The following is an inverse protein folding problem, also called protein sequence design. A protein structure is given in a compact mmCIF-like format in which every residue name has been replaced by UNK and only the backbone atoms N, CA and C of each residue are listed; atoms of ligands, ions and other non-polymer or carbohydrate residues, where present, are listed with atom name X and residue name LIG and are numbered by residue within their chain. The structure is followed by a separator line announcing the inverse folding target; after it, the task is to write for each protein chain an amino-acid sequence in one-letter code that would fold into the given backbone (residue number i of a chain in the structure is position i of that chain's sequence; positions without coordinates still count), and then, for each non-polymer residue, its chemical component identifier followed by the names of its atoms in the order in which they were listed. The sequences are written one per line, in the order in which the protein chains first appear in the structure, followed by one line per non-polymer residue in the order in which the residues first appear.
data_IF_649962966534
#
_entry.id   IF_649962966534
#
_cell.length_a   1.000
_cell.length_b   1.000
_cell.length_c   1.000
_cell.angle_alpha   90.00
_cell.angle_beta   90.00
_cell.angle_gamma   90.00
#
_symmetry.space_group_name_H-M   'P 1'
#
loop_
_entity.id
_entity.type
_entity.pdbx_description
1 polymer ?
#
# COMPACT_ATOMS: atom_id res chain seq x y z
N UNK A 1 -4.78 18.97 -6.07
CA UNK A 1 -5.77 18.06 -6.13
C UNK A 1 -5.63 16.35 -6.06
N UNK A 2 -4.30 16.21 -6.81
CA UNK A 2 -4.45 14.39 -7.80
C UNK A 2 -4.33 13.65 -6.69
N UNK A 3 -3.72 14.03 -5.50
CA UNK A 3 -4.17 12.30 -4.66
C UNK A 3 -5.09 11.36 -4.87
N UNK A 4 -6.11 11.98 -4.58
CA UNK A 4 -6.97 10.93 -4.53
C UNK A 4 -7.52 10.00 -6.14
N UNK A 5 -7.30 10.74 -7.01
CA UNK A 5 -7.37 10.02 -8.23
C UNK A 5 -6.11 9.02 -8.54
N UNK A 6 -5.08 9.58 -8.32
CA UNK A 6 -3.61 8.67 -8.73
C UNK A 6 -4.30 6.66 -7.29
N UNK A 7 -4.58 7.77 -6.18
CA UNK A 7 -4.72 6.52 -5.18
C UNK A 7 -6.38 5.74 -5.49
N UNK A 8 -7.10 5.85 -6.57
CA UNK A 8 -8.14 5.84 -6.48
C UNK A 8 -7.53 4.16 -8.00
N UNK A 9 -7.15 5.00 -8.79
CA UNK A 9 -5.84 4.65 -10.13
C UNK A 9 -5.20 3.07 -9.41
N UNK A 10 -4.27 3.42 -8.50
CA UNK A 10 -3.84 2.71 -7.69
C UNK A 10 -4.72 1.58 -7.04
N UNK A 11 -5.67 1.93 -6.25
CA UNK A 11 -7.05 0.86 -5.87
C UNK A 11 -7.97 0.40 -7.13
N UNK A 12 -7.78 0.95 -8.06
CA UNK A 12 -8.89 0.15 -9.21
C UNK A 12 -8.09 -0.59 -10.26
N UNK A 13 -6.93 -1.21 -10.10
CA UNK A 13 -5.86 -1.78 -10.19
C UNK A 13 -6.31 -3.39 -8.78
N UNK A 14 -7.12 -2.52 -8.08
CA UNK A 14 -6.99 -3.77 -7.36
C UNK A 14 -8.55 -4.07 -7.16
N UNK A 15 -9.31 -3.81 -8.08
CA UNK A 15 -11.25 -3.91 -8.03
C UNK A 15 -11.30 -5.53 -7.72
N UNK A 16 -11.01 -6.55 -7.86
CA UNK A 16 -10.78 -7.50 -7.01
C UNK A 16 -10.65 -7.80 -5.64
N UNK A 17 -10.59 -6.61 -4.81
CA UNK A 17 -10.52 -6.73 -3.91
C UNK A 17 -11.05 -7.68 -2.43
N UNK A 18 -12.35 -8.18 -3.05
CA UNK A 18 -13.14 -8.90 -2.12
C UNK A 18 -13.34 -9.94 -2.57
N UNK A 19 -12.30 -11.02 -2.84
CA UNK A 19 -12.30 -12.61 -2.81
C UNK A 19 -12.58 -12.80 -0.91
N UNK A 20 -12.61 -12.31 -0.60
CA UNK A 20 -12.54 -13.04 1.00
C UNK A 20 -12.69 -11.79 2.19
N UNK A 21 -13.28 -11.02 2.39
CA UNK A 21 -13.85 -9.92 3.74
C UNK A 21 -13.54 -9.94 5.05
N UNK A 22 -12.74 -11.49 5.15
CA UNK A 22 -12.77 -11.86 6.46
C UNK A 22 -11.56 -11.53 7.61
N UNK A 23 -10.26 -11.22 7.14
CA UNK A 23 -9.02 -11.18 6.68
C UNK A 23 -8.45 -9.77 7.03
N UNK A 24 -9.49 -8.86 7.40
CA UNK A 24 -8.73 -7.20 7.33
C UNK A 24 -9.67 -6.75 8.85
N UNK A 25 -8.53 -5.46 9.31
CA UNK A 25 -9.25 -5.17 10.82
C UNK A 25 -10.39 -4.78 10.80
N UNK A 26 -12.00 -4.98 10.81
CA UNK A 26 -12.85 -4.33 10.55
C UNK A 26 -13.13 -3.20 11.40
N UNK A 27 -13.14 -2.03 10.83
CA UNK A 27 -13.35 -0.97 11.79
C UNK A 27 -14.94 -0.15 12.03
N UNK A 28 -15.35 0.42 12.61
CA UNK A 28 -16.97 0.70 12.54
C UNK A 28 -16.61 2.14 12.51
N UNK A 29 -17.43 2.36 11.26
CA UNK A 29 -17.38 3.90 10.44
C UNK A 29 -17.49 5.19 11.35
N UNK A 30 -18.50 4.15 12.50
CA UNK A 30 -18.88 5.21 14.25
C UNK A 30 -17.79 5.69 14.08
N UNK A 31 -16.42 5.55 14.27
CA UNK A 31 -15.00 6.08 14.62
C UNK A 31 -14.84 7.19 13.68
N UNK A 32 -15.03 7.42 12.73
CA UNK A 32 -14.88 8.27 11.64
C UNK A 32 -15.77 9.40 11.50
N UNK A 33 -16.85 9.30 12.42
CA UNK A 33 -17.94 10.30 12.75
C UNK A 33 -17.53 11.89 12.91
N UNK A 34 -15.76 11.64 13.63
CA UNK A 34 -15.16 13.09 14.07
C UNK A 34 -14.44 13.47 13.07
N UNK A 35 -14.04 12.17 11.79
CA UNK A 35 -13.20 13.06 11.17
C UNK A 35 -14.08 13.56 9.55
N UNK A 36 -12.95 14.43 9.52
CA UNK A 36 -13.53 15.12 8.19
C UNK A 36 -13.86 14.09 6.36
N UNK A 37 -14.90 14.64 6.06
CA UNK A 37 -15.13 13.11 4.66
C UNK A 37 -14.26 14.27 3.95
N UNK A 38 -13.55 13.78 3.18
CA UNK A 38 -12.71 14.72 2.13
C UNK A 38 -13.49 14.11 0.65
N UNK A 39 -13.43 12.74 0.18
CA UNK A 39 -13.30 12.44 -1.11
C UNK A 39 -13.77 11.11 -0.84
N UNK A 40 -15.26 11.04 -1.74
CA UNK A 40 -16.15 9.52 -1.56
C UNK A 40 -15.98 9.16 -3.14
N UNK A 41 -15.37 7.94 -3.75
CA UNK A 41 -15.52 7.44 -4.85
C UNK A 41 -16.22 5.72 -4.81
N UNK A 42 -17.49 5.84 -5.11
CA UNK A 42 -18.16 4.59 -5.14
C UNK A 42 -18.07 4.17 -3.59
N UNK A 43 -17.63 3.03 -3.29
CA UNK A 43 -17.45 2.63 -1.63
C UNK A 43 -16.26 3.02 -0.88
N UNK A 44 -15.70 3.64 -1.79
CA UNK A 44 -14.33 3.80 -1.17
C UNK A 44 -14.55 5.63 -0.50
N UNK A 45 -14.40 5.76 0.95
CA UNK A 45 -14.12 6.91 1.63
C UNK A 45 -12.76 7.24 1.58
N UNK A 46 -12.42 8.68 2.24
CA UNK A 46 -11.19 9.25 2.52
C UNK A 46 -11.21 10.02 3.86
N UNK A 47 -10.96 10.01 4.94
CA UNK A 47 -11.44 10.82 5.85
C UNK A 47 -10.02 11.23 6.43
N UNK A 48 -10.18 12.75 6.29
CA UNK A 48 -8.76 13.14 7.08
C UNK A 48 -9.15 13.10 8.39
N UNK A 49 -7.67 12.71 9.28
CA UNK A 49 -7.87 13.04 10.80
C UNK A 49 -7.01 14.88 10.55
N UNK A 50 -8.11 15.57 11.53
CA UNK A 50 -7.37 17.16 11.00
C UNK A 50 -6.13 16.81 12.46
N UNK A 51 -6.10 16.34 13.52
CA UNK A 51 -5.36 16.66 14.76
C UNK A 51 -3.98 15.84 14.19
N UNK A 52 -4.07 15.00 13.60
CA UNK A 52 -2.68 14.46 13.08
C UNK A 52 -2.19 14.46 11.13
N UNK A 53 -3.00 15.42 10.56
CA UNK A 53 -3.04 15.44 8.85
C UNK A 53 -2.65 14.23 8.43
N UNK A 54 -3.03 13.48 9.07
CA UNK A 54 -3.32 11.97 8.05
C UNK A 54 -4.88 11.50 7.48
N UNK A 55 -4.62 10.43 6.64
CA UNK A 55 -5.67 10.17 5.96
C UNK A 55 -5.79 8.58 5.98
N UNK A 56 -7.12 8.55 6.78
CA UNK A 56 -7.61 6.86 6.85
C UNK A 56 -8.23 7.01 5.51
N UNK A 57 -8.18 5.80 4.57
CA UNK A 57 -8.34 5.09 3.35
C UNK A 57 -9.71 3.90 3.95
N UNK A 58 -10.83 4.35 3.94
CA UNK A 58 -12.02 3.56 4.26
C UNK A 58 -12.61 2.68 2.99
N UNK A 59 -13.15 1.48 2.92
CA UNK A 59 -14.11 0.90 2.31
C UNK A 59 -15.45 0.62 2.99
N UNK A 60 -16.23 1.23 2.93
CA UNK A 60 -17.39 1.08 3.67
C UNK A 60 -18.12 -0.56 3.03
N UNK A 61 -18.49 -1.50 3.67
CA UNK A 61 -19.34 -2.47 3.53
C UNK A 61 -20.64 -2.92 2.77
N UNK A 62 -20.88 -2.73 1.69
CA UNK A 62 -22.23 -2.64 0.96
C UNK A 62 -23.05 -3.56 1.86
N UNK A 63 -23.26 -3.96 2.71
CA UNK A 63 -23.88 -4.88 3.32
C UNK A 63 -24.16 -4.48 4.55
N UNK A 64 -23.13 -3.68 5.03
CA UNK A 64 -22.96 -2.98 6.39
C UNK A 64 -22.69 -1.31 6.35
N UNK A 65 -23.48 -0.31 6.23
CA UNK A 65 -23.45 0.97 6.28
C UNK A 65 -22.24 1.23 7.37
N UNK A 66 -22.18 0.76 8.62
CA UNK A 66 -21.71 0.79 9.88
C UNK A 66 -20.40 0.48 9.89
N UNK A 67 -19.79 -0.60 8.94
CA UNK A 67 -18.35 -1.40 9.18
C UNK A 67 -17.64 -0.98 7.28
N UNK A 68 -16.66 -0.84 8.04
CA UNK A 68 -15.47 -0.29 6.76
C UNK A 68 -14.45 -1.08 6.94
N UNK A 69 -13.29 -1.33 6.21
CA UNK A 69 -12.07 -2.12 5.88
C UNK A 69 -10.90 -0.75 5.82
N UNK A 70 -9.40 -0.79 6.62
CA UNK A 70 -8.79 0.06 6.16
C UNK A 70 -8.01 -0.66 4.80
N UNK A 71 -7.84 -0.16 4.00
CA UNK A 71 -7.50 -0.31 2.85
C UNK A 71 -6.05 0.15 1.96
N UNK A 72 -5.53 1.12 3.15
CA UNK A 72 -3.98 1.18 3.12
C UNK A 72 -3.00 0.02 3.31
N UNK A 73 -3.38 -0.99 4.43
CA UNK A 73 -2.69 -1.89 4.64
C UNK A 73 -3.60 -3.53 4.16
N UNK A 74 -4.66 -3.08 2.78
CA UNK A 74 -5.69 -4.09 2.58
C UNK A 74 -5.09 -5.05 1.42
N UNK A 75 -4.64 -6.55 2.20
CA UNK A 75 -3.49 -7.53 0.87
C UNK A 75 -4.21 -8.61 0.12
N UNK A 76 -5.87 -7.78 -0.50
CA UNK A 76 -6.70 -8.92 -0.78
C UNK A 76 -6.85 -8.86 -2.40
N UNK A 77 -5.09 -8.88 -2.86
CA UNK A 77 -5.80 -8.95 -4.68
C UNK A 77 -5.08 -10.60 -5.17
N UNK A 78 -4.96 -11.36 -5.65
CA UNK A 78 -4.86 -12.12 -6.18
C UNK A 78 -3.17 -12.85 -5.85
N UNK A 79 -2.96 -11.69 -5.81
CA UNK A 79 -1.07 -11.74 -5.56
C UNK A 79 -0.89 -11.55 -3.69
N UNK A 80 -2.07 -11.17 -2.85
CA UNK A 80 -1.99 -10.95 -2.06
C UNK A 80 -1.18 -9.30 -1.43
N UNK A 81 -1.28 -8.25 -2.36
CA UNK A 81 -0.34 -6.85 -2.28
C UNK A 81 -0.96 -5.75 -1.42
N UNK A 82 -0.36 -4.98 -0.67
CA UNK A 82 -1.16 -3.44 -0.50
C UNK A 82 -1.21 -2.77 -1.24
N UNK A 83 -1.88 -1.41 -0.92
CA UNK A 83 -1.65 -0.39 -2.00
C UNK A 83 -0.28 -0.21 -1.91
N UNK A 84 0.49 -0.08 -1.11
CA UNK A 84 2.25 0.80 -1.06
C UNK A 84 2.94 -0.52 -2.07
N UNK A 85 2.69 -2.06 -2.08
CA UNK A 85 3.67 -2.79 -2.74
C UNK A 85 3.15 -2.35 -4.66
N UNK A 86 1.67 -2.23 -4.83
CA UNK A 86 0.98 -1.59 -5.86
C UNK A 86 1.78 0.04 -6.72
N UNK A 87 2.02 0.91 -5.54
CA UNK A 87 3.18 2.13 -5.95
C UNK A 87 4.04 1.80 -5.77
N UNK A 88 4.72 0.57 -5.51
CA UNK A 88 5.94 0.30 -5.52
C UNK A 88 6.45 -0.25 -7.10
N UNK A 89 5.35 -1.10 -7.27
CA UNK A 89 5.33 -1.63 -8.75
C UNK A 89 5.36 -1.15 -9.55
N UNK A 90 4.48 0.19 -9.97
CA UNK A 90 4.03 1.42 -10.79
C UNK A 90 5.79 2.31 -11.04
N UNK A 91 6.03 1.93 -9.78
CA UNK A 91 7.46 3.20 -9.87
C UNK A 91 6.75 4.26 -9.21
N UNK A 92 5.40 5.15 -9.17
CA UNK A 92 5.32 5.91 -8.58
C UNK A 92 5.86 6.25 -7.21
N UNK A 93 6.65 7.11 -7.28
CA UNK A 93 7.65 7.62 -6.22
C UNK A 93 6.57 8.78 -5.11
N UNK A 94 5.74 9.51 -6.16
CA UNK A 94 5.01 10.93 -5.44
C UNK A 94 3.63 10.25 -4.59
N UNK A 95 2.80 9.32 -5.16
CA UNK A 95 2.00 8.06 -4.52
C UNK A 95 2.75 7.51 -3.20
N UNK A 96 3.91 7.25 -3.74
CA UNK A 96 4.41 6.29 -2.36
C UNK A 96 5.21 7.14 -0.91
N UNK A 97 5.13 8.39 -1.18
CA UNK A 97 5.31 9.43 -0.69
C UNK A 97 4.16 9.60 0.35
N UNK A 98 2.97 10.15 -0.51
CA UNK A 98 2.14 10.62 -0.10
C UNK A 98 1.46 9.13 0.72
N UNK A 99 1.49 7.66 0.43
CA UNK A 99 0.19 6.68 1.15
C UNK A 99 1.58 6.74 2.66
N UNK A 100 3.17 6.74 2.54
CA UNK A 100 4.04 6.70 3.60
C UNK A 100 3.57 7.44 4.82
N UNK A 101 3.54 9.25 4.18
CA UNK A 101 3.69 10.56 4.94
C UNK A 101 1.88 10.30 5.42
N UNK A 102 1.13 9.84 5.05
CA UNK A 102 -0.39 10.52 5.36
C UNK A 102 -1.18 8.93 5.79
N UNK A 103 -1.04 7.67 5.22
CA UNK A 103 -1.70 6.63 5.45
C UNK A 103 -1.33 5.84 6.31
N UNK A 104 -0.49 5.93 7.19
CA UNK A 104 -0.13 4.81 8.27
C UNK A 104 0.26 3.44 7.67
N UNK A 105 0.65 3.38 6.32
CA UNK A 105 0.86 1.97 5.88
C UNK A 105 2.29 1.20 6.41
N UNK A 106 1.85 -0.02 6.68
CA UNK A 106 2.75 -1.18 6.82
C UNK A 106 3.95 -1.55 5.91
N UNK A 107 4.97 -1.51 5.99
CA UNK A 107 6.46 -1.74 4.92
C UNK A 107 6.49 -3.05 5.17
N UNK A 108 6.24 -3.59 6.26
CA UNK A 108 7.20 -5.25 7.03
C UNK A 108 5.36 -6.02 6.19
N UNK A 109 4.23 -5.86 6.16
CA UNK A 109 3.70 -7.11 4.88
C UNK A 109 3.72 -7.16 3.93
N UNK A 110 3.87 -8.94 3.42
CA UNK A 110 4.23 -9.51 2.71
C UNK A 110 3.17 -9.94 1.74
N UNK A 111 3.39 -9.90 0.76
CA UNK A 111 2.43 -10.64 -0.23
C UNK A 111 2.10 -12.14 -0.39
N UNK A 112 1.53 -13.08 -1.12
CA UNK A 112 1.71 -14.23 -0.91
C UNK A 112 2.72 -15.29 -1.29
N UNK A 113 3.73 -14.60 -2.19
CA UNK A 113 4.96 -15.47 -2.18
C UNK A 113 5.93 -14.72 -1.60
N UNK A 114 5.46 -14.15 0.05
CA UNK A 114 6.30 -13.71 1.04
C UNK A 114 7.52 -12.64 0.57
N UNK A 115 6.68 -11.76 -0.45
CA UNK A 115 7.66 -10.52 -1.34
C UNK A 115 7.01 -9.50 -0.36
N UNK A 116 8.23 -8.40 0.02
CA UNK A 116 7.92 -7.21 0.62
C UNK A 116 7.65 -6.03 -0.11
N UNK A 117 7.56 -4.88 -0.13
CA UNK A 117 7.53 -3.57 -0.66
C UNK A 117 8.74 -3.68 -1.43
N UNK A 118 9.96 -3.81 -0.90
CA UNK A 118 11.11 -4.00 -1.66
C UNK A 118 11.52 -4.55 -2.36
N UNK A 119 10.70 -5.91 -2.41
CA UNK A 119 11.02 -7.07 -3.81
C UNK A 119 9.75 -6.21 -5.39
N UNK A 120 8.89 -5.73 -4.85
CA UNK A 120 8.64 -4.74 -6.15
C UNK A 120 9.32 -3.50 -6.22
N UNK A 121 9.66 -2.67 -5.97
CA UNK A 121 10.67 -1.86 -5.69
C UNK A 121 11.70 -1.85 -6.57
N UNK A 122 12.31 -3.04 -6.37
CA UNK A 122 13.31 -3.43 -7.42
C UNK A 122 12.85 -4.01 -8.95
N UNK A 123 11.76 -4.91 -8.46
CA UNK A 123 10.87 -4.92 -9.73
C UNK A 123 10.44 -3.98 -11.03
N UNK A 124 10.12 -2.59 -10.20
CA UNK A 124 10.26 -1.54 -10.88
C UNK A 124 11.14 -0.40 -11.59
N UNK A 125 12.49 -0.92 -11.05
CA UNK A 125 13.40 -0.22 -11.98
C UNK A 125 13.70 1.01 -11.83
N UNK A 126 12.61 1.49 -10.65
CA UNK A 126 13.20 3.35 -10.24
C UNK A 126 13.66 3.10 -8.47
N UNK A 127 15.08 3.85 -9.28
CA UNK A 127 15.95 3.58 -7.99
C UNK A 127 15.31 4.71 -6.92
N UNK A 128 14.67 5.97 -7.14
CA UNK A 128 13.99 6.60 -6.26
C UNK A 128 12.69 6.16 -5.55
N UNK A 129 12.24 5.59 -5.69
CA UNK A 129 11.45 4.42 -5.15
C UNK A 129 11.70 3.46 -4.57
N UNK A 130 13.29 3.07 -4.37
CA UNK A 130 14.14 2.31 -3.16
C UNK A 130 14.76 3.73 -2.47
N UNK A 131 15.35 4.18 -2.67
CA UNK A 131 15.63 5.62 -1.59
C UNK A 131 14.65 6.10 -0.87
N UNK A 132 13.02 6.10 -1.51
CA UNK A 132 12.26 6.83 -0.65
C UNK A 132 11.68 5.79 0.45
N UNK A 133 11.92 4.43 0.11
CA UNK A 133 11.61 3.71 0.83
C UNK A 133 12.33 3.50 2.12
N UNK A 134 13.94 3.52 1.66
CA UNK A 134 14.66 3.25 2.36
C UNK A 134 15.43 4.31 3.49
N UNK A 135 14.62 5.46 2.87
CA UNK A 135 14.76 6.32 3.98
C UNK A 135 13.61 6.63 5.35
N UNK A 136 12.26 6.30 5.07
CA UNK A 136 11.24 5.93 6.11
C UNK A 136 10.88 4.55 6.49
N UNK A 137 12.03 3.34 6.05
CA UNK A 137 12.05 2.17 6.90
C UNK A 137 13.69 1.37 6.62
N UNK A 138 13.75 0.60 7.57
CA UNK A 138 14.89 0.11 7.61
C UNK A 138 14.14 -1.84 7.60
N UNK A 139 13.02 -1.93 7.87
CA UNK A 139 12.45 -3.12 8.15
C UNK A 139 11.86 -3.56 6.93
N UNK A 140 12.41 -5.05 6.34
CA UNK A 140 11.75 -5.77 5.34
C UNK A 140 13.29 -5.35 4.27
N UNK A 141 13.78 -4.82 4.49
CA UNK A 141 15.30 -5.17 3.44
C UNK A 141 15.67 -6.06 3.63
N UNK A 142 16.31 -7.05 4.31
CA UNK A 142 16.69 -8.45 4.53
C UNK A 142 15.88 -9.11 4.34
N UNK A 143 14.78 -9.52 4.53
CA UNK A 143 13.33 -10.33 4.35
C UNK A 143 13.45 -11.06 3.07
N UNK A 144 13.61 -12.50 3.55
CA UNK A 144 13.71 -12.97 1.72
C UNK A 144 12.13 -13.56 1.88
N UNK A 145 11.91 -13.54 0.82
CA UNK A 145 10.65 -13.81 0.01
C UNK A 145 10.45 -15.91 -0.09
N UNK A 146 9.38 -16.80 -0.80
CA UNK A 146 9.00 -17.89 -0.38
C UNK A 146 10.57 -18.43 -1.23
N UNK A 147 10.74 -17.51 -1.96
CA UNK A 147 12.50 -18.53 -2.78
C UNK A 147 13.52 -18.23 -1.86
N UNK A 148 13.38 -17.90 -0.74
CA UNK A 148 14.79 -17.89 -0.09
C UNK A 148 15.49 -15.99 -1.08
N UNK A 149 14.61 -15.36 -1.66
CA UNK A 149 15.62 -14.35 -1.75
C UNK A 149 15.56 -12.74 -1.14
N UNK A 150 15.97 -12.31 -1.07
CA UNK A 150 16.07 -11.25 -0.63
C UNK A 150 16.00 -9.87 -1.31
N UNK A 151 15.39 -8.95 -1.68
CA UNK A 151 15.69 -7.61 -2.50
C UNK A 151 16.64 -7.77 -3.25
N UNK A 152 17.53 -7.75 -2.51
CA UNK A 152 19.20 -7.40 -3.29
C UNK A 152 19.36 -8.64 -4.06
N UNK A 153 19.31 -9.84 -3.55
CA UNK A 153 19.13 -11.30 -4.70
C UNK A 153 18.37 -10.92 -5.52
N UNK A 154 17.26 -10.41 -5.81
CA UNK A 154 16.72 -10.21 -6.66
C UNK A 154 17.20 -9.23 -8.09
N UNK A 155 17.54 -8.34 -7.43
CA UNK A 155 18.51 -7.21 -8.01
C UNK A 155 19.37 -7.75 -8.45
N UNK A 156 20.47 -8.81 -8.35
CA UNK A 156 21.02 -9.17 -8.87
C UNK A 156 20.85 -10.10 -10.03
N UNK A 157 20.00 -11.16 -9.69
CA UNK A 157 19.02 -12.09 -10.42
C UNK A 157 18.31 -11.37 -11.96
N UNK A 158 18.14 -9.97 -11.45
CA UNK A 158 17.07 -9.56 -12.74
C UNK A 158 18.33 -8.93 -13.40
N UNK A 159 20.11 -8.44 -13.24
CA UNK A 159 21.03 -7.36 -13.70
C UNK A 159 20.90 -6.31 -13.40
N UNK A 160 19.64 -5.97 -12.39
CA UNK A 160 19.46 -4.05 -12.07
C UNK A 160 20.25 -3.26 -11.36
N UNK A 161 22.05 -3.51 -12.03
CA UNK A 161 22.92 -2.88 -11.20
C UNK A 161 22.72 -1.58 -10.53
N UNK A 162 21.92 -0.24 -11.00
CA UNK A 162 21.18 0.89 -10.12
C UNK A 162 21.11 0.24 -9.00
N UNK A 163 19.88 -0.39 -9.41
CA UNK A 163 18.83 -1.22 -7.59
C UNK A 163 19.92 -1.81 -6.50
N UNK A 164 21.21 -2.50 -7.02
CA UNK A 164 22.05 -2.97 -6.40
C UNK A 164 22.88 -1.93 -5.56
N UNK A 165 23.27 -0.78 -6.03
CA UNK A 165 23.99 0.59 -6.00
C UNK A 165 23.56 0.86 -4.70
N UNK A 166 21.89 1.63 -4.57
CA UNK A 166 21.68 2.11 -4.02
C UNK A 166 21.32 2.01 -2.33
#
# INVERSE_FOLDING_TARGET
MQFFGRLVNTFSGVTNLFSNPFRVKEVAVAHYTSSDRVREEGQLILFQNTPNRTWDCVLVNPRNSQSGFRCANCAENEEGCTPLHLACRKGDGEILVELVQYCHTQMDVTDYKGETVFHYAVQSDNSQVLQLLGRNAVAGLNQVNNQGLTPLHLACQLGKQEMVRV
#
